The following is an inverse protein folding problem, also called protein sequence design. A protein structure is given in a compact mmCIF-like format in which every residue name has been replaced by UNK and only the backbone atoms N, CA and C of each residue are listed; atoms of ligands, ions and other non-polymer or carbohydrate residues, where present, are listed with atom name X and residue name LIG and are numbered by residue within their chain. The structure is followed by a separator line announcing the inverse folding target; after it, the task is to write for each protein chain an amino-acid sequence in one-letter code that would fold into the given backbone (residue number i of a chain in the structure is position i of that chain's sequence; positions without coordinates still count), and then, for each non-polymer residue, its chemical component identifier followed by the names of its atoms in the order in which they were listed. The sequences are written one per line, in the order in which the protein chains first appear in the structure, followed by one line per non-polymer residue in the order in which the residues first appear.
data_IF_545509814873
#
_entry.id   IF_545509814873
#
_cell.length_a   1.000
_cell.length_b   1.000
_cell.length_c   1.000
_cell.angle_alpha   90.00
_cell.angle_beta   90.00
_cell.angle_gamma   90.00
#
_symmetry.space_group_name_H-M   'P 1'
#
loop_
_entity.id
_entity.type
_entity.pdbx_description
1 polymer ?
#
# COMPACT_ATOMS: atom_id res chain seq x y z
N UNK A 1 -0.73 65.38 -13.11
CA UNK A 1 -1.49 64.94 -14.08
C UNK A 1 -2.63 63.97 -13.11
N UNK A 2 -3.65 63.56 -13.18
CA UNK A 2 -4.49 62.19 -12.78
C UNK A 2 -4.21 61.04 -13.89
N UNK A 3 -3.84 60.16 -13.24
CA UNK A 3 -3.30 58.97 -14.24
C UNK A 3 -4.78 58.50 -15.12
N UNK A 4 -4.77 58.82 -16.38
CA UNK A 4 -5.65 58.37 -17.46
C UNK A 4 -6.46 56.97 -16.94
N UNK A 5 -5.46 55.97 -16.34
CA UNK A 5 -5.52 54.09 -16.59
C UNK A 5 -6.97 54.65 -15.30
N UNK A 6 -6.78 55.22 -14.21
CA UNK A 6 -7.99 55.30 -13.01
C UNK A 6 -9.63 55.22 -13.79
N UNK A 7 -9.66 56.09 -14.95
CA UNK A 7 -11.11 56.63 -15.50
C UNK A 7 -11.22 55.33 -16.79
N UNK A 8 -10.22 54.51 -17.29
CA UNK A 8 -9.98 53.63 -18.32
C UNK A 8 -10.55 52.14 -17.72
N UNK A 9 -9.67 51.76 -16.74
CA UNK A 9 -10.26 49.91 -16.70
C UNK A 9 -11.44 50.19 -16.14
N UNK A 10 -11.63 50.95 -15.03
CA UNK A 10 -13.48 50.69 -14.63
C UNK A 10 -14.17 50.65 -15.82
N UNK A 11 -14.25 51.47 -16.77
CA UNK A 11 -15.00 51.86 -17.48
C UNK A 11 -14.95 50.73 -18.53
N UNK A 12 -13.98 49.71 -19.28
CA UNK A 12 -13.34 48.83 -19.47
C UNK A 12 -14.23 47.00 -18.82
N UNK A 13 -14.12 47.26 -17.77
CA UNK A 13 -14.56 46.06 -16.72
C UNK A 13 -16.09 46.00 -17.03
N UNK A 14 -16.70 47.61 -17.27
CA UNK A 14 -18.22 47.43 -17.00
C UNK A 14 -18.72 47.09 -18.65
N UNK A 15 -17.89 47.97 -19.27
CA UNK A 15 -18.36 47.42 -20.84
C UNK A 15 -18.05 45.96 -21.47
N UNK A 16 -16.70 45.19 -21.15
CA UNK A 16 -16.92 43.48 -21.25
C UNK A 16 -17.29 42.91 -19.88
N UNK A 17 -17.86 43.41 -19.01
CA UNK A 17 -18.25 42.83 -17.30
C UNK A 17 -19.05 40.90 -17.96
N UNK A 18 -19.37 40.48 -19.13
CA UNK A 18 -19.55 39.14 -18.99
C UNK A 18 -18.15 38.53 -19.33
N UNK A 19 -17.54 38.69 -20.31
CA UNK A 19 -15.90 38.01 -20.52
C UNK A 19 -15.12 37.91 -19.29
N UNK A 20 -15.04 39.06 -18.75
CA UNK A 20 -14.30 39.12 -17.02
C UNK A 20 -14.88 38.17 -16.15
N UNK A 21 -16.10 38.22 -15.77
CA UNK A 21 -16.66 37.38 -15.09
C UNK A 21 -16.94 36.14 -15.18
N UNK A 22 -17.05 35.34 -16.45
CA UNK A 22 -16.50 34.28 -16.83
C UNK A 22 -15.32 33.71 -16.60
N UNK A 23 -14.21 34.54 -17.48
CA UNK A 23 -12.99 34.42 -17.21
C UNK A 23 -12.60 34.47 -15.30
N UNK A 24 -13.42 35.01 -14.53
CA UNK A 24 -13.12 35.16 -12.74
C UNK A 24 -13.46 33.70 -12.70
N UNK A 25 -15.22 33.50 -12.57
CA UNK A 25 -15.22 32.01 -12.44
C UNK A 25 -14.63 30.92 -12.49
N UNK A 26 -13.85 30.66 -13.77
CA UNK A 26 -13.31 29.89 -14.28
C UNK A 26 -11.66 29.77 -13.35
N UNK A 27 -11.23 30.72 -13.11
CA UNK A 27 -10.18 31.21 -12.49
C UNK A 27 -10.41 30.84 -10.73
N UNK A 28 -11.59 31.10 -10.38
CA UNK A 28 -12.21 30.65 -9.36
C UNK A 28 -12.60 29.10 -8.94
N UNK A 29 -12.68 28.76 -9.81
CA UNK A 29 -13.23 27.60 -9.72
C UNK A 29 -12.05 26.44 -10.03
N UNK A 30 -11.12 26.81 -10.94
CA UNK A 30 -10.17 26.02 -10.85
C UNK A 30 -8.77 26.05 -10.32
N UNK A 31 -8.76 27.33 -9.64
CA UNK A 31 -8.18 27.20 -8.40
C UNK A 31 -8.73 26.51 -6.93
N UNK A 32 -10.24 26.58 -7.04
CA UNK A 32 -10.41 25.47 -5.73
C UNK A 32 -10.49 23.98 -6.37
N UNK A 33 -10.39 23.80 -6.97
CA UNK A 33 -10.54 22.55 -7.70
C UNK A 33 -8.74 22.01 -7.28
N UNK A 34 -8.09 22.76 -7.96
CA UNK A 34 -6.28 22.55 -7.52
C UNK A 34 -5.95 22.08 -6.28
N UNK A 35 -6.40 23.35 -5.46
CA UNK A 35 -6.04 23.48 -4.20
C UNK A 35 -7.25 22.87 -3.29
N UNK A 36 -8.12 21.97 -3.88
CA UNK A 36 -9.11 21.24 -2.37
C UNK A 36 -8.57 20.14 -3.03
N UNK A 37 -7.83 19.33 -3.98
CA UNK A 37 -6.67 17.91 -4.88
C UNK A 37 -6.07 18.34 -3.56
N UNK A 38 -5.31 18.99 -4.22
CA UNK A 38 -3.66 19.33 -3.49
C UNK A 38 -3.83 19.05 -1.76
N UNK A 39 -4.93 19.83 -1.41
CA UNK A 39 -4.99 19.40 0.42
C UNK A 39 -5.81 17.87 0.73
N UNK A 40 -6.36 17.76 0.00
CA UNK A 40 -7.04 16.16 0.56
C UNK A 40 -6.14 15.39 -0.18
N UNK A 41 -5.28 15.46 -1.05
CA UNK A 41 -3.76 14.42 -1.53
C UNK A 41 -2.74 14.46 -0.11
N UNK A 42 -2.34 15.61 -0.26
CA UNK A 42 -1.06 15.29 1.26
C UNK A 42 -1.72 15.38 2.24
N UNK A 43 -3.36 15.49 2.67
CA UNK A 43 -3.71 14.98 4.00
C UNK A 43 -3.75 13.22 3.89
N UNK A 44 -4.41 12.75 2.70
CA UNK A 44 -4.25 11.11 2.82
C UNK A 44 -2.92 10.96 2.60
N UNK A 45 -1.76 11.55 1.78
CA UNK A 45 -0.94 10.70 2.16
C UNK A 45 0.04 11.16 3.51
N UNK A 46 -0.33 12.08 3.98
CA UNK A 46 0.47 11.91 5.37
C UNK A 46 -0.13 11.38 6.40
N UNK A 47 -1.18 10.90 6.79
CA UNK A 47 -1.96 9.87 7.35
C UNK A 47 -1.56 8.79 6.72
N UNK A 48 -1.25 8.16 5.36
CA UNK A 48 -0.75 7.20 5.32
C UNK A 48 0.42 6.59 5.53
N UNK A 49 1.65 7.47 5.16
CA UNK A 49 2.76 7.94 5.71
C UNK A 49 2.82 7.44 7.37
N UNK A 50 2.42 8.01 8.03
CA UNK A 50 2.07 7.95 9.69
C UNK A 50 1.42 6.20 10.02
N UNK A 51 0.85 6.26 9.09
CA UNK A 51 0.49 4.33 9.18
C UNK A 51 1.43 3.14 8.99
N UNK A 52 3.17 3.55 8.80
CA UNK A 52 3.61 2.68 8.46
C UNK A 52 4.35 2.34 10.35
N UNK A 53 4.49 3.65 10.70
CA UNK A 53 4.82 3.87 11.95
C UNK A 53 4.07 3.14 12.67
N UNK A 54 2.44 3.61 13.08
CA UNK A 54 1.60 2.81 13.62
C UNK A 54 1.02 1.63 13.56
N UNK A 55 1.12 0.95 12.70
CA UNK A 55 1.11 -0.15 12.51
C UNK A 55 2.33 -1.10 12.11
N UNK A 56 3.58 -0.32 12.46
CA UNK A 56 5.04 -1.26 12.89
C UNK A 56 5.30 -2.34 11.86
N UNK A 57 5.07 -1.20 10.39
CA UNK A 57 5.24 -1.95 9.17
C UNK A 57 6.31 -2.68 9.12
N UNK A 58 6.76 -3.81 8.40
CA UNK A 58 8.11 -4.61 7.74
C UNK A 58 8.90 -3.77 7.05
N UNK A 59 9.93 -4.05 6.99
CA UNK A 59 11.12 -3.50 6.15
C UNK A 59 11.04 -4.72 4.89
N UNK A 60 10.72 -5.77 4.70
CA UNK A 60 10.37 -6.38 3.72
C UNK A 60 10.17 -8.22 4.91
N UNK A 61 9.83 -9.03 4.00
CA UNK A 61 9.57 -10.51 4.09
C UNK A 61 10.65 -11.41 2.99
N UNK A 62 10.65 -12.30 3.34
CA UNK A 62 11.42 -13.86 2.52
C UNK A 62 10.44 -15.34 3.12
N UNK A 63 10.21 -15.79 2.23
CA UNK A 63 9.94 -17.51 3.00
C UNK A 63 10.80 -18.19 2.20
N UNK A 64 11.36 -19.52 3.40
CA UNK A 64 11.67 -20.34 3.32
C UNK A 64 11.00 -21.76 2.44
N UNK A 65 11.42 -22.73 2.06
CA UNK A 65 10.78 -23.52 1.65
C UNK A 65 10.47 -24.54 2.30
N UNK A 66 10.94 -24.45 3.88
CA UNK A 66 11.03 -25.13 5.13
C UNK A 66 10.72 -24.75 6.33
N UNK A 67 10.23 -25.34 7.06
CA UNK A 67 10.08 -24.65 8.56
C UNK A 67 12.13 -24.42 9.23
N UNK A 68 12.06 -22.89 9.88
CA UNK A 68 13.80 -22.92 9.99
C UNK A 68 13.51 -23.49 11.70
N UNK A 69 14.17 -24.13 12.26
CA UNK A 69 14.59 -24.25 13.55
C UNK A 69 15.19 -22.75 13.92
N UNK A 70 15.21 -22.71 15.47
CA UNK A 70 14.99 -21.50 16.36
C UNK A 70 16.64 -21.28 16.49
N UNK A 71 17.64 -22.08 15.71
CA UNK A 71 19.33 -21.85 16.09
C UNK A 71 19.17 -21.07 14.84
N UNK A 72 18.48 -21.11 13.38
CA UNK A 72 18.86 -20.99 12.00
C UNK A 72 17.90 -18.98 12.06
N UNK A 73 16.92 -18.89 12.65
CA UNK A 73 16.67 -17.91 12.93
C UNK A 73 17.25 -16.81 14.05
N UNK A 74 17.68 -17.58 15.00
CA UNK A 74 18.82 -16.41 15.88
C UNK A 74 19.80 -15.79 14.99
N UNK A 75 20.75 -17.15 14.25
CA UNK A 75 22.09 -16.82 13.40
C UNK A 75 21.56 -15.69 12.34
N UNK A 76 20.43 -15.85 11.60
CA UNK A 76 19.60 -14.46 10.47
C UNK A 76 19.94 -13.21 11.31
N UNK A 77 18.95 -13.40 12.53
CA UNK A 77 18.75 -12.21 13.17
C UNK A 77 20.01 -11.32 13.86
N UNK A 78 20.81 -12.45 14.32
CA UNK A 78 22.76 -11.83 14.67
C UNK A 78 23.33 -11.16 13.21
N UNK A 79 23.15 -12.27 12.71
CA UNK A 79 23.93 -11.61 11.08
C UNK A 79 23.46 -10.14 10.51
N UNK A 80 21.98 -10.18 10.33
CA UNK A 80 21.70 -9.26 9.70
C UNK A 80 21.36 -8.24 10.16
N UNK A 81 21.47 -8.04 11.45
CA UNK A 81 21.61 -6.39 12.68
C UNK A 81 19.64 -6.65 12.79
N UNK A 82 18.99 -7.39 12.55
CA UNK A 82 17.45 -7.70 12.35
C UNK A 82 16.55 -8.61 13.46
N UNK A 83 15.61 -8.27 13.56
CA UNK A 83 14.57 -9.14 14.31
C UNK A 83 13.19 -9.54 13.22
N UNK A 84 13.37 -10.94 13.39
CA UNK A 84 12.18 -11.43 12.73
C UNK A 84 10.84 -11.81 13.08
N UNK A 85 9.97 -11.89 12.52
CA UNK A 85 8.71 -12.13 12.65
C UNK A 85 7.65 -13.11 12.10
N UNK A 86 7.29 -13.93 13.06
CA UNK A 86 6.89 -15.30 11.96
C UNK A 86 5.23 -14.64 11.47
N UNK A 87 5.10 -14.64 9.88
CA UNK A 87 4.11 -14.05 9.04
C UNK A 87 4.01 -15.17 8.18
N UNK A 88 3.59 -16.64 8.78
CA UNK A 88 3.39 -17.75 7.87
C UNK A 88 1.57 -17.67 7.58
N UNK A 89 1.60 -18.03 6.33
CA UNK A 89 0.52 -17.84 5.40
C UNK A 89 0.04 -19.14 5.65
N UNK A 90 -1.53 -19.70 4.75
CA UNK A 90 -1.48 -20.07 3.77
C UNK A 90 -2.62 -19.89 2.86
N UNK A 91 -2.37 -20.49 2.20
CA UNK A 91 -3.81 -19.88 0.81
C UNK A 91 -4.63 -20.81 0.25
N UNK A 92 -6.24 -20.39 0.20
CA UNK A 92 -6.78 -21.85 -0.37
C UNK A 92 -8.08 -20.76 -0.73
N UNK A 93 -8.63 -21.56 -1.90
CA UNK A 93 -9.88 -21.18 -2.43
C UNK A 93 -11.06 -21.36 -1.64
N UNK A 94 -11.95 -20.44 -1.78
CA UNK A 94 -13.25 -19.91 -1.14
C UNK A 94 -14.20 -21.38 -2.15
N UNK A 95 -14.54 -21.91 -1.37
CA UNK A 95 -15.42 -22.81 -2.11
C UNK A 95 -16.63 -22.39 -3.00
N UNK A 96 -17.06 -21.53 -2.55
CA UNK A 96 -18.44 -20.90 -2.99
C UNK A 96 -18.13 -19.88 -5.27
N UNK A 97 -16.96 -19.20 -4.33
CA UNK A 97 -17.05 -17.71 -5.45
C UNK A 97 -15.58 -18.39 -5.72
N UNK A 98 -14.46 -19.53 -5.51
CA UNK A 98 -13.63 -19.79 -6.26
C UNK A 98 -12.27 -18.58 -5.96
N UNK A 99 -12.43 -17.67 -4.89
CA UNK A 99 -11.60 -16.48 -4.60
C UNK A 99 -10.18 -17.50 -4.06
N UNK A 100 -9.26 -16.37 -3.78
CA UNK A 100 -7.89 -17.06 -3.29
C UNK A 100 -7.80 -16.18 -2.40
N UNK A 101 -7.99 -16.63 -0.83
CA UNK A 101 -7.83 -16.65 0.51
C UNK A 101 -6.66 -16.69 1.42
N UNK A 102 -5.63 -15.44 1.06
CA UNK A 102 -4.13 -15.53 1.75
C UNK A 102 -4.78 -15.63 3.25
N UNK A 103 -4.25 -16.81 4.02
CA UNK A 103 -4.87 -16.50 5.62
C UNK A 103 -3.79 -16.48 6.80
N UNK A 104 -3.75 -15.19 7.48
CA UNK A 104 -2.43 -15.28 8.49
C UNK A 104 -3.19 -15.57 10.07
N UNK A 105 -2.23 -15.75 11.01
CA UNK A 105 -2.07 -15.50 11.92
C UNK A 105 -2.41 -14.35 12.44
N UNK A 106 -3.45 -13.89 13.98
CA UNK A 106 -3.44 -12.83 14.38
C UNK A 106 -2.09 -12.00 14.48
N UNK A 107 -2.21 -10.83 14.58
CA UNK A 107 -0.36 -10.31 14.29
C UNK A 107 -0.16 -9.18 15.28
N UNK A 108 0.37 -9.37 16.24
CA UNK A 108 0.37 -8.66 17.68
C UNK A 108 1.75 -7.90 17.84
N UNK A 109 2.66 -7.68 16.43
CA UNK A 109 4.17 -7.06 16.71
C UNK A 109 4.22 -6.41 15.63
N UNK A 110 4.04 -6.79 14.36
CA UNK A 110 4.44 -6.26 12.82
C UNK A 110 3.14 -6.35 12.12
N UNK A 111 3.01 -5.33 10.97
CA UNK A 111 2.46 -4.76 10.31
C UNK A 111 0.52 -5.37 10.94
N UNK A 112 0.25 -4.66 11.71
CA UNK A 112 -0.98 -5.02 12.77
C UNK A 112 -1.67 -4.58 11.91
N UNK A 113 -2.69 -5.36 12.32
CA UNK A 113 -4.49 -5.51 11.82
C UNK A 113 -5.16 -3.72 12.35
N UNK A 114 -5.63 -3.41 11.57
CA UNK A 114 -6.57 -2.13 11.83
C UNK A 114 -8.16 -3.03 11.69
N UNK A 115 -8.44 -2.68 12.67
CA UNK A 115 -10.18 -3.45 13.02
C UNK A 115 -11.25 -2.96 12.08
N UNK A 116 -11.11 -2.42 11.05
CA UNK A 116 -12.53 -1.62 10.34
C UNK A 116 -13.82 -1.39 10.42
N UNK A 117 -14.35 -2.71 10.89
CA UNK A 117 -15.77 -2.96 11.26
C UNK A 117 -15.70 -4.31 11.89
N UNK A 118 -16.78 -4.65 13.12
CA UNK A 118 -17.16 -5.74 13.97
C UNK A 118 -15.59 -6.22 14.72
N UNK A 119 -15.19 -7.11 15.39
CA UNK A 119 -14.34 -7.67 16.09
C UNK A 119 -13.29 -8.71 15.13
N UNK A 120 -12.20 -8.60 15.87
CA UNK A 120 -10.86 -9.57 15.38
C UNK A 120 -10.99 -10.89 16.09
N UNK A 121 -11.21 -12.33 15.11
CA UNK A 121 -11.62 -13.23 15.64
C UNK A 121 -11.13 -13.94 17.26
N UNK A 122 -12.15 -14.83 17.57
CA UNK A 122 -12.12 -15.22 19.03
C UNK A 122 -11.89 -16.25 19.24
N UNK A 123 -12.64 -17.19 17.94
CA UNK A 123 -12.58 -19.05 17.95
C UNK A 123 -11.82 -19.34 16.80
N UNK A 124 -11.75 -20.96 17.17
CA UNK A 124 -10.96 -21.42 15.73
C UNK A 124 -11.98 -21.38 14.55
N UNK A 125 -13.07 -21.15 14.36
CA UNK A 125 -14.03 -21.00 13.65
C UNK A 125 -14.40 -19.53 13.06
N UNK A 126 -13.91 -18.81 13.52
CA UNK A 126 -13.80 -17.32 12.99
C UNK A 126 -12.82 -16.78 12.35
N UNK A 127 -13.15 -15.78 11.46
CA UNK A 127 -12.25 -15.31 10.23
C UNK A 127 -12.85 -13.65 10.57
N UNK A 128 -11.39 -12.60 10.27
CA UNK A 128 -11.45 -11.81 9.89
C UNK A 128 -11.07 -11.32 8.23
N UNK A 129 -11.76 -11.14 7.44
CA UNK A 129 -11.61 -10.75 5.93
C UNK A 129 -10.86 -9.08 5.92
N UNK A 130 -10.31 -8.98 4.38
CA UNK A 130 -10.09 -7.48 4.52
C UNK A 130 -11.37 -6.71 3.58
N UNK A 131 -11.29 -5.82 3.95
CA UNK A 131 -12.49 -4.65 3.91
C UNK A 131 -12.73 -4.11 2.56
N UNK A 132 -11.86 -4.26 1.64
CA UNK A 132 -12.12 -4.03 0.49
C UNK A 132 -13.25 -5.23 -0.45
N UNK A 133 -12.40 -6.47 -0.22
CA UNK A 133 -12.77 -7.88 -0.74
C UNK A 133 -14.13 -8.22 -0.19
N UNK A 134 -14.16 -7.61 1.37
CA UNK A 134 -15.64 -7.91 1.69
C UNK A 134 -16.62 -7.26 1.17
N UNK A 135 -16.23 -5.77 0.61
CA UNK A 135 -16.89 -4.73 0.35
C UNK A 135 -17.68 -5.43 -1.15
N UNK A 136 -16.89 -5.57 -1.82
CA UNK A 136 -17.18 -6.28 -3.37
C UNK A 136 -17.87 -7.33 -3.65
N UNK A 137 -17.40 -8.27 -2.74
CA UNK A 137 -18.22 -9.72 -2.21
C UNK A 137 -19.37 -9.61 -1.88
N UNK A 138 -19.55 -8.60 -1.32
CA UNK A 138 -20.91 -8.21 -0.68
C UNK A 138 -21.29 -9.03 0.94
N UNK A 139 -20.03 -9.41 1.19
CA UNK A 139 -20.05 -10.00 2.64
C UNK A 139 -20.63 -9.25 3.75
N UNK A 140 -20.94 -10.13 4.85
CA UNK A 140 -21.45 -9.17 5.64
C UNK A 140 -21.19 -9.72 7.17
N UNK A 141 -20.56 -9.44 8.48
CA UNK A 141 -20.18 -10.18 9.45
C UNK A 141 -21.60 -10.56 9.87
N UNK A 142 -21.08 -11.76 10.10
CA UNK A 142 -21.78 -13.23 10.93
C UNK A 142 -22.45 -14.20 9.21
N UNK A 143 -21.82 -13.78 8.31
CA UNK A 143 -22.10 -14.57 7.12
C UNK A 143 -20.82 -16.06 7.62
N UNK A 144 -21.23 -16.61 6.69
CA UNK A 144 -20.15 -17.96 6.39
C UNK A 144 -19.48 -18.13 5.26
N UNK A 145 -17.99 -18.63 5.47
CA UNK A 145 -17.19 -18.62 4.06
C UNK A 145 -16.84 -20.24 4.66
N UNK A 146 -16.40 -20.87 3.34
CA UNK A 146 -15.91 -22.41 3.42
C UNK A 146 -14.31 -22.04 2.76
N UNK A 147 -13.38 -22.37 3.54
CA UNK A 147 -11.99 -22.72 3.65
C UNK A 147 -11.53 -24.16 3.52
N UNK A 148 -11.11 -24.57 2.97
CA UNK A 148 -10.45 -26.18 3.30
C UNK A 148 -11.28 -27.12 3.49
N UNK A 149 -12.59 -27.06 3.20
CA UNK A 149 -13.37 -27.85 3.67
C UNK A 149 -14.25 -27.60 5.01
N UNK A 150 -14.27 -26.21 5.57
CA UNK A 150 -14.23 -25.93 6.95
C UNK A 150 -15.32 -24.74 6.77
N UNK A 151 -16.08 -24.54 7.20
CA UNK A 151 -17.25 -23.37 7.64
C UNK A 151 -16.32 -22.73 9.04
N UNK A 152 -16.29 -21.35 8.23
CA UNK A 152 -15.49 -20.02 9.13
C UNK A 152 -16.84 -19.33 9.06
N UNK A 153 -16.83 -18.51 10.14
CA UNK A 153 -18.45 -17.29 10.56
C UNK A 153 -17.04 -15.74 10.36
N UNK A 154 -17.28 -14.93 9.50
CA UNK A 154 -17.10 -13.64 9.29
C UNK A 154 -17.50 -12.75 10.64
N UNK A 155 -16.40 -12.46 11.43
CA UNK A 155 -16.33 -11.75 12.38
C UNK A 155 -16.01 -9.98 12.48
N UNK A 156 -15.20 -10.34 11.45
CA UNK A 156 -15.10 -8.35 11.40
C UNK A 156 -13.92 -8.64 10.08
N UNK A 157 -14.06 -6.96 9.40
CA UNK A 157 -13.10 -6.56 8.29
C UNK A 157 -12.09 -5.74 8.70
N UNK A 158 -10.70 -6.21 8.32
CA UNK A 158 -9.58 -5.86 8.26
C UNK A 158 -8.87 -4.99 7.73
N UNK A 159 -7.85 -4.16 7.29
CA UNK A 159 -7.18 -3.76 6.90
C UNK A 159 -5.52 -3.82 7.55
N UNK A 160 -4.59 -4.69 6.58
CA UNK A 160 -3.24 -4.53 7.12
C UNK A 160 -2.55 -3.38 6.04
N UNK A 161 -1.45 -2.85 6.96
CA UNK A 161 -0.31 -2.48 6.45
C UNK A 161 0.67 -3.00 4.82
N UNK A 162 1.07 -4.17 4.80
CA UNK A 162 1.41 -4.94 4.13
C UNK A 162 0.47 -5.23 2.58
N UNK A 163 -0.73 -4.85 2.87
CA UNK A 163 -1.48 -5.13 1.72
C UNK A 163 -2.39 -3.99 1.89
N UNK A 164 -2.08 -3.02 1.68
CA UNK A 164 -2.53 -1.75 1.46
C UNK A 164 -3.38 -1.41 0.45
N UNK A 165 -3.21 -2.40 -1.00
CA UNK A 165 -3.46 -2.41 -1.80
C UNK A 165 -2.84 -4.23 -2.01
N UNK A 166 -4.56 -4.48 -2.81
CA UNK A 166 -4.90 -5.97 -2.47
C UNK A 166 -3.65 -6.78 -4.00
N UNK A 167 -2.82 -6.48 -4.36
CA UNK A 167 -1.78 -7.65 -4.84
C UNK A 167 -1.53 -8.44 -4.35
N UNK A 168 -2.16 -9.49 -5.12
CA UNK A 168 -1.86 -11.37 -4.79
C UNK A 168 -0.29 -11.68 -5.05
N UNK A 169 0.55 -10.88 -6.06
CA UNK A 169 1.51 -11.20 -5.90
C UNK A 169 2.43 -10.22 -6.59
N UNK A 170 3.63 -9.83 -5.99
CA UNK A 170 4.54 -8.75 -6.50
C UNK A 170 4.81 -8.63 -7.72
N UNK A 171 4.57 -9.53 -8.55
CA UNK A 171 5.12 -9.77 -10.17
C UNK A 171 3.74 -9.38 -11.01
N UNK A 172 2.18 -9.18 -10.23
CA UNK A 172 1.00 -8.53 -10.96
C UNK A 172 1.06 -7.36 -11.46
N UNK A 173 0.83 -7.05 -12.87
CA UNK A 173 0.45 -6.03 -12.99
C UNK A 173 -0.66 -4.77 -12.62
N UNK A 174 -1.83 -5.37 -11.82
CA UNK A 174 -2.93 -4.90 -11.27
C UNK A 174 -3.31 -5.26 -9.91
N UNK A 175 -3.77 -4.77 -8.71
CA UNK A 175 -4.36 -5.36 -7.75
C UNK A 175 -5.60 -6.11 -7.66
N UNK A 176 -5.97 -7.02 -7.31
CA UNK A 176 -7.33 -7.87 -7.22
C UNK A 176 -8.04 -7.79 -6.06
N UNK A 177 -8.65 -7.05 -5.79
CA UNK A 177 -9.64 -6.48 -4.84
C UNK A 177 -10.86 -7.42 -4.92
N UNK A 178 -11.06 -8.10 -6.09
CA UNK A 178 -12.32 -8.52 -6.20
C UNK A 178 -12.57 -10.85 -6.19
N UNK A 179 -10.90 -11.11 -6.46
CA UNK A 179 -11.30 -12.65 -6.59
C UNK A 179 -9.74 -12.93 -5.17
N UNK A 180 -9.23 -11.74 -4.71
CA UNK A 180 -7.76 -12.01 -3.89
C UNK A 180 -8.46 -11.24 -2.47
N UNK A 181 -8.10 -11.78 -1.31
CA UNK A 181 -8.82 -11.56 0.04
C UNK A 181 -6.95 -12.13 0.96
N UNK A 182 -6.95 -10.83 1.71
CA UNK A 182 -6.27 -11.06 3.13
C UNK A 182 -7.53 -11.54 4.28
N UNK A 183 -7.05 -12.46 5.22
CA UNK A 183 -7.97 -13.13 6.03
C UNK A 183 -6.52 -13.06 7.33
N UNK A 184 -7.33 -13.18 8.71
CA UNK A 184 -6.72 -13.56 9.55
C UNK A 184 -7.84 -14.44 10.45
N UNK A 185 -6.92 -15.43 11.21
CA UNK A 185 -7.78 -15.97 11.71
C UNK A 185 -7.00 -16.17 13.52
N UNK A 186 -7.69 -16.57 14.45
CA UNK A 186 -6.83 -16.87 15.78
C UNK A 186 -5.42 -18.34 15.36
N UNK A 187 -4.25 -18.16 15.98
CA UNK A 187 -3.29 -19.70 16.19
C UNK A 187 -4.20 -20.79 16.26
N UNK A 188 -5.20 -21.28 16.24
CA UNK A 188 -5.21 -22.44 16.70
C UNK A 188 -6.53 -22.33 15.61
N UNK A 189 -7.10 -21.61 15.00
CA UNK A 189 -7.69 -21.17 14.05
C UNK A 189 -7.07 -21.87 12.57
N UNK A 190 -6.11 -20.82 12.93
CA UNK A 190 -5.25 -21.27 11.61
C UNK A 190 -4.28 -22.86 11.65
N UNK A 191 -4.12 -23.59 12.19
CA UNK A 191 -3.32 -24.56 12.33
C UNK A 191 -4.53 -25.34 12.54
N UNK A 192 -5.86 -25.45 12.87
CA UNK A 192 -7.47 -26.50 12.02
C UNK A 192 -7.21 -26.09 11.18
N UNK A 193 -7.50 -25.28 10.25
CA UNK A 193 -8.09 -24.76 8.80
C UNK A 193 -6.83 -25.37 7.99
N UNK A 194 -5.35 -24.93 8.44
CA UNK A 194 -4.48 -24.98 7.30
C UNK A 194 -4.39 -26.01 6.27
N UNK A 195 -4.08 -25.93 4.86
CA UNK A 195 -3.76 -27.13 4.53
C UNK A 195 -2.43 -27.67 4.52
N UNK A 196 -1.85 -28.71 3.88
CA UNK A 196 -0.28 -29.16 4.52
C UNK A 196 0.67 -28.16 3.46
N UNK A 197 0.22 -27.21 2.73
CA UNK A 197 0.72 -25.97 2.31
C UNK A 197 0.66 -24.36 2.98
N UNK A 198 1.57 -24.39 4.50
CA UNK A 198 1.94 -23.28 4.90
C UNK A 198 3.44 -23.02 3.91
N UNK A 199 3.25 -21.69 3.64
CA UNK A 199 4.36 -20.66 3.44
C UNK A 199 5.20 -20.54 4.69
N UNK A 200 6.30 -20.37 4.85
CA UNK A 200 7.38 -20.24 5.61
C UNK A 200 7.77 -18.74 5.58
N UNK A 201 6.74 -18.10 5.65
CA UNK A 201 7.09 -16.26 5.39
C UNK A 201 7.64 -15.80 6.66
N UNK A 202 8.46 -14.98 6.94
CA UNK A 202 8.98 -14.04 7.58
C UNK A 202 8.83 -12.75 7.25
N UNK A 203 8.83 -11.93 8.44
CA UNK A 203 9.14 -10.18 8.25
C UNK A 203 10.21 -10.17 8.74
N UNK A 204 11.16 -9.10 8.45
CA UNK A 204 12.11 -8.84 9.16
C UNK A 204 12.07 -7.10 9.80
N UNK A 205 12.53 -6.43 10.46
CA UNK A 205 12.87 -5.19 10.96
C UNK A 205 14.15 -4.91 11.26
N UNK A 206 14.80 -4.07 10.56
CA UNK A 206 16.02 -3.38 11.27
C UNK A 206 15.94 -2.70 12.27
N UNK A 207 17.32 -3.51 13.43
CA UNK A 207 17.61 -2.89 14.74
C UNK A 207 17.55 -1.20 14.51
N UNK A 208 18.04 -1.01 13.36
CA UNK A 208 18.55 0.29 13.51
C UNK A 208 17.29 1.10 12.24
N UNK A 209 16.63 1.80 12.34
CA UNK A 209 15.93 2.83 11.28
C UNK A 209 16.82 2.92 9.81
N UNK A 210 16.28 2.49 8.79
CA UNK A 210 16.83 2.88 7.59
C UNK A 210 16.09 3.29 6.92
N UNK A 211 16.43 5.09 6.42
CA UNK A 211 15.33 5.70 6.28
C UNK A 211 15.93 6.64 4.73
N UNK A 212 15.22 5.94 3.40
CA UNK A 212 15.13 6.38 2.15
C UNK A 212 15.49 5.64 1.03
N UNK A 213 15.14 5.58 -0.02
CA UNK A 213 15.61 4.40 -1.39
C UNK A 213 16.58 3.97 -1.64
N UNK A 214 17.95 4.70 -1.48
CA UNK A 214 18.88 4.38 -1.52
C UNK A 214 19.60 3.43 -0.48
N UNK A 215 19.20 3.93 0.72
CA UNK A 215 19.46 3.24 2.03
C UNK A 215 18.86 1.95 2.26
N UNK A 216 17.83 2.22 2.06
CA UNK A 216 16.69 1.27 1.97
C UNK A 216 17.38 0.01 0.86
N UNK A 217 17.35 0.07 -0.33
CA UNK A 217 17.71 -0.76 -1.30
C UNK A 217 19.22 -1.31 -0.57
N UNK A 218 20.33 -1.03 -0.79
CA UNK A 218 21.29 -1.49 0.08
C UNK A 218 21.15 -2.34 1.42
N UNK A 219 20.80 -1.95 2.28
CA UNK A 219 20.36 -2.84 3.52
C UNK A 219 19.56 -3.60 2.90
N UNK A 220 18.95 -3.61 2.07
CA UNK A 220 18.44 -4.62 1.55
C UNK A 220 18.95 -5.98 0.55
N UNK A 221 19.74 -5.26 0.03
CA UNK A 221 20.75 -5.96 -0.92
C UNK A 221 21.92 -6.79 -0.11
N UNK A 222 22.98 -6.14 1.47
CA UNK A 222 23.23 -6.42 2.01
C UNK A 222 22.66 -7.68 2.37
N UNK A 223 21.09 -7.65 3.45
CA UNK A 223 20.52 -8.58 4.30
C UNK A 223 20.16 -9.88 2.73
N UNK A 224 20.26 -9.61 2.42
CA UNK A 224 19.46 -10.96 1.12
C UNK A 224 21.00 -11.15 1.30
N UNK A 225 22.13 -10.65 1.18
CA UNK A 225 23.66 -11.85 0.74
C UNK A 225 23.87 -12.26 2.42
N UNK A 226 23.80 -11.41 3.56
CA UNK A 226 23.85 -12.25 4.64
C UNK A 226 22.96 -13.33 5.03
N UNK A 227 21.80 -13.14 4.63
CA UNK A 227 20.71 -14.67 4.42
C UNK A 227 21.26 -15.85 3.89
N UNK A 228 21.51 -15.52 2.85
CA UNK A 228 22.02 -16.44 1.59
C UNK A 228 23.14 -17.30 2.62
N UNK A 229 24.53 -16.43 3.03
CA UNK A 229 25.54 -16.79 3.47
C UNK A 229 25.19 -18.20 4.76
N UNK A 230 24.14 -17.13 5.57
CA UNK A 230 23.47 -17.83 7.25
C UNK A 230 23.39 -18.92 6.45
N UNK A 231 22.23 -19.33 5.36
CA UNK A 231 21.58 -20.36 5.05
C UNK A 231 22.93 -21.31 4.43
N UNK A 232 23.73 -21.26 3.70
CA UNK A 232 24.39 -21.71 3.10
C UNK A 232 25.26 -22.77 4.36
N UNK A 233 25.79 -21.33 5.26
CA UNK A 233 26.28 -22.59 6.32
C UNK A 233 25.84 -23.34 7.35
N UNK A 234 24.45 -23.11 7.52
CA UNK A 234 23.22 -23.94 8.32
C UNK A 234 23.14 -25.24 7.99
N UNK A 235 23.47 -25.06 6.23
CA UNK A 235 23.27 -26.74 5.39
C UNK A 235 24.32 -26.96 5.30
N UNK A 236 25.70 -27.09 5.31
CA UNK A 236 26.86 -27.40 5.41
C UNK A 236 26.93 -27.93 6.69
N UNK A 237 26.86 -27.38 7.93
CA UNK A 237 26.64 -28.18 9.41
C UNK A 237 25.42 -29.16 9.22
N UNK A 238 24.18 -28.72 8.91
CA UNK A 238 23.53 -30.33 8.16
C UNK A 238 23.84 -31.37 7.68
N UNK A 239 24.15 -31.49 6.67
CA UNK A 239 25.12 -32.04 5.78
C UNK A 239 26.48 -32.97 6.14
N UNK A 240 26.58 -32.25 7.21
CA UNK A 240 27.93 -32.70 7.84
C UNK A 240 27.70 -34.00 8.94
N UNK A 241 26.52 -33.24 9.78
CA UNK A 241 25.27 -34.28 10.75
C UNK A 241 24.69 -35.30 10.05
N UNK A 242 24.93 -35.69 8.63
CA UNK A 242 24.11 -36.74 8.11
C UNK A 242 22.51 -36.66 7.71
N UNK A 243 22.28 -35.03 8.31
CA UNK A 243 21.08 -34.53 7.42
C UNK A 243 20.95 -34.03 6.15
N UNK A 244 19.86 -34.28 5.21
CA UNK A 244 20.15 -34.24 4.21
C UNK A 244 18.67 -32.98 4.17
N UNK A 245 17.67 -32.31 5.02
CA UNK A 245 16.95 -31.74 4.91
C UNK A 245 17.11 -30.34 4.79
N UNK A 246 17.90 -29.95 3.73
CA UNK A 246 18.80 -28.24 3.20
C UNK A 246 17.19 -27.36 3.29
N UNK A 247 17.86 -26.33 3.30
CA UNK A 247 16.81 -25.18 3.69
C UNK A 247 17.06 -24.34 2.60
N UNK A 248 16.25 -23.32 1.81
CA UNK A 248 16.20 -22.72 0.44
C UNK A 248 15.36 -21.21 0.55
N UNK A 249 15.81 -20.59 0.14
CA UNK A 249 15.04 -19.37 0.12
C UNK A 249 13.58 -19.16 -1.13
N UNK A 250 12.82 -19.16 -0.91
CA UNK A 250 11.49 -19.48 -1.88
C UNK A 250 11.21 -17.81 -2.68
N UNK A 251 11.00 -17.17 -1.35
CA UNK A 251 10.54 -15.91 -1.81
C UNK A 251 11.36 -14.73 -0.95
N UNK A 252 11.79 -13.47 -1.81
CA UNK A 252 12.30 -12.49 -1.28
C UNK A 252 11.70 -11.21 -1.61
N UNK A 253 11.32 -10.38 -0.78
CA UNK A 253 10.71 -9.32 -1.18
C UNK A 253 10.75 -8.07 -0.08
N UNK A 254 11.61 -7.08 -0.25
CA UNK A 254 12.39 -6.16 0.17
C UNK A 254 10.89 -4.66 0.30
N UNK A 255 10.74 -4.16 1.07
CA UNK A 255 9.72 -3.57 1.39
C UNK A 255 9.38 -2.20 0.26
N UNK A 256 10.76 -1.40 0.15
CA UNK A 256 11.10 -0.62 -0.88
C UNK A 256 10.69 -0.80 -2.75
N UNK A 257 10.14 -2.46 -2.54
CA UNK A 257 9.65 -2.96 -4.18
C UNK A 257 8.58 -3.63 -3.82
N UNK A 258 8.05 -3.42 -2.91
CA UNK A 258 6.94 -4.19 -2.31
C UNK A 258 5.34 -3.52 -3.09
N UNK A 259 4.96 -4.06 -3.75
CA UNK A 259 3.67 -2.88 -4.42
C UNK A 259 2.39 -2.91 -4.22
N UNK A 260 2.63 -4.25 -2.92
CA UNK A 260 1.26 -3.64 -2.17
C UNK A 260 1.14 -3.13 -0.64
N UNK A 261 2.56 -2.84 -0.50
CA UNK A 261 2.82 -1.35 0.48
C UNK A 261 3.22 0.03 -0.36
N UNK A 262 3.13 0.07 -1.69
CA UNK A 262 3.99 1.09 -2.04
C UNK A 262 3.21 2.07 -2.91
N UNK A 263 2.34 0.91 -3.58
CA UNK A 263 1.46 1.47 -5.12
C UNK A 263 0.78 2.35 -4.44
N UNK A 264 -0.31 2.47 -3.24
CA UNK A 264 -1.23 3.55 -3.20
C UNK A 264 -0.01 4.58 -3.01
N UNK A 265 0.45 4.84 -1.69
CA UNK A 265 1.29 5.98 -2.06
C UNK A 265 2.07 6.59 -3.32
N UNK A 266 2.54 5.26 -3.91
CA UNK A 266 3.20 6.32 -5.53
C UNK A 266 2.02 6.69 -6.11
N UNK A 267 1.03 6.00 -6.38
CA UNK A 267 0.29 6.86 -7.24
C UNK A 267 -0.51 7.64 -6.79
N UNK A 268 -0.92 8.54 -5.57
CA UNK A 268 -1.46 9.57 -4.95
C UNK A 268 0.14 10.70 -5.69
N UNK A 269 1.43 10.55 -5.37
CA UNK A 269 2.36 11.08 -5.84
C UNK A 269 2.35 11.29 -7.56
N UNK A 270 1.56 10.39 -8.28
CA UNK A 270 1.81 10.59 -9.41
C UNK A 270 0.77 11.27 -9.97
N UNK A 271 -0.74 11.25 -9.23
CA UNK A 271 -2.20 11.90 -9.64
C UNK A 271 -1.44 13.75 -9.01
N UNK A 272 -0.87 13.78 -7.87
CA UNK A 272 -0.37 15.30 -7.90
C UNK A 272 0.35 15.75 -8.83
N UNK A 273 1.16 15.36 -9.27
CA UNK A 273 2.09 15.68 -10.38
C UNK A 273 1.17 15.76 -11.59
N UNK A 274 0.43 15.05 -11.90
CA UNK A 274 -0.66 15.11 -13.18
C UNK A 274 -1.51 16.06 -12.75
N UNK A 275 -1.84 16.64 -11.75
CA UNK A 275 -2.73 17.70 -11.41
C UNK A 275 -2.20 19.02 -11.89
N UNK A 276 -1.31 19.02 -11.11
CA UNK A 276 0.11 20.15 -10.88
C UNK A 276 0.48 20.27 -12.77
N UNK A 277 0.22 19.56 -13.65
CA UNK A 277 0.86 19.57 -14.94
C UNK A 277 -0.78 20.08 -15.47
N UNK A 278 -1.51 19.83 -15.40
CA UNK A 278 -2.87 20.03 -15.73
C UNK A 278 -2.90 21.76 -15.72
N UNK A 279 -2.91 22.15 -13.68
CA UNK A 279 -2.85 23.49 -13.69
C UNK A 279 -1.51 24.32 -14.32
N UNK A 280 -0.71 24.25 -14.72
CA UNK A 280 0.50 24.72 -15.26
C UNK A 280 -0.29 25.06 -17.03
N UNK A 281 -0.58 23.73 -17.36
CA UNK A 281 -1.28 24.25 -18.85
C UNK A 281 -2.37 25.17 -18.82
N UNK A 282 -3.12 25.03 -17.57
CA UNK A 282 -4.37 25.61 -17.82
C UNK A 282 -4.25 27.35 -17.25
N UNK A 283 -3.05 27.58 -16.63
CA UNK A 283 -2.37 28.60 -16.81
C UNK A 283 -2.06 29.52 -17.59
N UNK A 284 -1.24 28.61 -18.21
CA UNK A 284 -0.56 29.29 -19.83
C UNK A 284 -1.48 29.70 -21.10
N UNK A 285 -2.65 28.82 -21.16
CA UNK A 285 -3.95 29.07 -21.96
C UNK A 285 -4.89 30.32 -21.19
N UNK A 286 -4.81 30.36 -20.15
CA UNK A 286 -5.38 31.30 -19.52
C UNK A 286 -4.91 32.73 -19.99
N UNK A 287 -3.27 32.83 -19.67
CA UNK A 287 -2.77 33.70 -19.96
C UNK A 287 -2.44 34.14 -21.71
N UNK A 288 -2.36 33.67 -22.46
CA UNK A 288 -2.13 33.50 -24.10
C UNK A 288 -3.78 34.21 -24.14
N UNK A 289 -4.59 33.84 -23.62
CA UNK A 289 -6.15 34.11 -23.71
C UNK A 289 -6.50 35.95 -22.93
N UNK A 290 -6.28 36.45 -22.32
CA UNK A 290 -5.75 37.52 -21.71
C UNK A 290 -4.89 38.43 -22.93
N UNK A 291 -3.77 37.61 -23.38
CA UNK A 291 -3.01 38.37 -24.33
C UNK A 291 -3.70 38.93 -25.48
N UNK A 292 -4.18 37.32 -25.87
CA UNK A 292 -5.16 37.92 -27.20
C UNK A 292 -6.34 38.85 -27.04
N UNK A 293 -7.16 38.65 -25.81
CA UNK A 293 -8.23 39.74 -25.83
C UNK A 293 -7.31 40.76 -25.62
N UNK A 294 -6.49 41.50 -24.77
CA UNK A 294 -5.75 43.12 -24.62
C UNK A 294 -5.34 43.30 -25.87
N UNK A 295 -5.06 42.47 -26.49
CA UNK A 295 -4.30 42.98 -28.15
C UNK A 295 -5.66 43.06 -28.88
N UNK A 296 -6.24 42.55 -29.35
CA UNK A 296 -8.10 42.93 -30.11
C UNK A 296 -8.68 44.33 -29.30
N UNK A 297 -9.00 44.18 -27.96
CA UNK A 297 -9.25 45.29 -27.74
C UNK A 297 -7.82 46.61 -27.89
N UNK A 298 -6.94 46.36 -27.78
CA UNK A 298 -6.19 47.87 -27.93
C UNK A 298 -6.05 48.06 -29.50
N UNK A 299 -6.50 47.17 -30.49
CA UNK A 299 -6.70 47.21 -31.80
C UNK A 299 -8.07 47.75 -32.56
N UNK A 300 -8.96 47.28 -31.41
CA UNK A 300 -10.40 47.96 -31.83
C UNK A 300 -10.36 49.48 -31.11
N UNK A 301 -9.34 49.41 -30.61
CA UNK A 301 -9.43 51.76 -29.58
C UNK A 301 -8.37 52.13 -30.25
N UNK A 302 -7.70 51.59 -31.34
CA UNK A 302 -6.54 52.58 -33.01
C UNK A 302 -7.12 53.01 -34.04
#
# INVERSE_FOLDING_TARGET
MRNPLNKRLPRELKHDFGKYLVIFLFMVMMISLVSGFLVADNSVKHSYDEGFEKYNLEDGHFALDKEPDSSLINDIENKTDSKLYDLRYFEEDEADSGDTIRVYKDRTEVNLECVMKGEMPAADNEIALDRMYAQNAKIKIGDTIKLAGKELKVTGFVAVPDYSCLFENNSDMMFDATNFSIAVMTDKGFENVSSNHVKYNYAWKYNKEVIGDKAEKEASEDFLENLGDIIKEYDTKLIMSGNTDIISVSDYLPRYTNKAVNFTGDDMGSDKATIMLFDYIVMVVIAFVFAVTTSNTISQEA
#
